data_IF_567796021726
#
_entry.id   IF_567796021726
#
_cell.length_a   1.000
_cell.length_b   1.000
_cell.length_c   1.000
_cell.angle_alpha   90.00
_cell.angle_beta   90.00
_cell.angle_gamma   90.00
#
_symmetry.space_group_name_H-M   'P 1'
#
loop_
_entity.id
_entity.type
_entity.pdbx_description
1 polymer ?
#
# COMPACT_ATOMS: atom_id res chain seq x y z
N UNK A 1 58.40 11.20 -34.25
CA UNK A 1 56.84 10.44 -34.72
C UNK A 1 56.70 9.33 -33.78
N UNK A 2 55.93 9.43 -32.58
CA UNK A 2 55.64 8.35 -31.63
C UNK A 2 54.82 7.61 -32.27
N UNK A 3 55.19 6.46 -32.67
CA UNK A 3 54.35 5.01 -33.37
C UNK A 3 52.93 5.16 -32.46
N UNK A 4 51.84 5.41 -32.80
CA UNK A 4 50.92 5.18 -32.41
C UNK A 4 50.23 3.71 -32.22
N UNK A 5 51.20 2.53 -32.37
CA UNK A 5 50.29 1.12 -32.74
C UNK A 5 50.01 0.74 -31.15
N UNK A 6 49.08 0.59 -31.07
CA UNK A 6 48.26 0.27 -29.44
C UNK A 6 48.59 -1.06 -28.67
N UNK A 7 49.32 -1.72 -29.79
CA UNK A 7 50.26 -2.81 -29.66
C UNK A 7 51.65 -2.29 -28.70
N UNK A 8 52.62 -1.72 -29.50
CA UNK A 8 53.90 -1.04 -28.78
C UNK A 8 53.70 -0.54 -27.58
N UNK A 9 52.77 0.20 -27.72
CA UNK A 9 51.99 1.11 -26.26
C UNK A 9 51.67 0.32 -25.09
N UNK A 10 51.03 -0.66 -25.23
CA UNK A 10 50.55 -2.06 -24.53
C UNK A 10 52.09 -3.20 -23.81
N UNK A 11 52.80 -3.71 -24.70
CA UNK A 11 53.96 -4.21 -24.33
C UNK A 11 55.03 -3.21 -23.85
N UNK A 12 55.18 -2.15 -23.85
CA UNK A 12 55.99 -0.63 -22.86
C UNK A 12 55.17 -1.09 -21.74
N UNK A 13 53.98 -0.48 -21.77
CA UNK A 13 53.27 -0.21 -20.29
C UNK A 13 53.74 -2.00 -19.63
N UNK A 14 53.33 -3.02 -19.88
CA UNK A 14 53.49 -4.31 -19.18
C UNK A 14 54.79 -4.25 -18.89
N UNK A 15 56.13 -3.69 -19.72
CA UNK A 15 57.61 -3.81 -19.05
C UNK A 15 57.92 -2.65 -18.57
N UNK A 16 56.97 -2.14 -17.72
CA UNK A 16 57.24 -1.22 -16.75
C UNK A 16 57.24 -1.92 -14.96
N UNK A 17 57.98 -1.48 -14.21
CA UNK A 17 58.34 -2.04 -13.22
C UNK A 17 57.01 -1.99 -12.46
N UNK A 18 56.48 -2.65 -11.29
CA UNK A 18 55.31 -3.16 -10.69
C UNK A 18 54.92 -1.83 -9.49
N UNK A 19 56.55 -0.78 -9.55
CA UNK A 19 56.49 -0.25 -8.52
C UNK A 19 56.04 1.17 -8.56
N UNK A 20 55.82 1.40 -10.33
CA UNK A 20 55.63 2.23 -11.46
C UNK A 20 54.22 2.76 -11.07
N UNK A 21 54.06 4.38 -10.03
CA UNK A 21 52.60 4.90 -10.36
C UNK A 21 51.54 4.61 -11.15
N UNK A 22 52.17 5.10 -12.53
CA UNK A 22 51.78 5.49 -14.44
C UNK A 22 51.60 4.08 -14.60
N UNK A 23 52.12 3.00 -14.07
CA UNK A 23 51.58 1.56 -14.55
C UNK A 23 50.27 1.00 -13.18
N UNK A 24 50.49 1.33 -12.17
CA UNK A 24 49.37 1.46 -11.18
C UNK A 24 47.91 2.12 -11.56
N UNK A 25 47.87 3.42 -12.12
CA UNK A 25 47.00 4.50 -12.13
C UNK A 25 46.57 3.36 -13.42
N UNK A 26 47.17 3.39 -14.89
CA UNK A 26 46.58 2.44 -15.58
C UNK A 26 45.48 1.64 -15.32
N UNK A 27 46.53 0.83 -14.54
CA UNK A 27 45.92 -0.74 -14.34
C UNK A 27 44.46 -0.63 -13.39
N UNK A 28 44.33 0.42 -12.57
CA UNK A 28 43.65 0.89 -11.77
C UNK A 28 42.28 1.23 -12.80
N UNK A 29 42.63 1.99 -13.81
CA UNK A 29 41.57 2.78 -14.68
C UNK A 29 41.07 1.45 -15.55
N UNK A 30 42.16 0.34 -15.95
CA UNK A 30 41.39 -0.80 -17.26
C UNK A 30 40.23 -1.23 -16.22
N UNK A 31 40.32 -1.94 -14.65
CA UNK A 31 40.04 -2.69 -13.63
C UNK A 31 38.59 -2.02 -13.65
N UNK A 32 38.64 -0.68 -13.21
CA UNK A 32 37.57 0.58 -13.11
C UNK A 32 36.46 0.40 -14.24
N UNK A 33 37.53 0.46 -15.71
CA UNK A 33 36.39 0.80 -17.14
C UNK A 33 35.83 -0.89 -17.34
N UNK A 34 36.33 -2.39 -17.25
CA UNK A 34 36.30 -3.56 -17.46
C UNK A 34 34.53 -3.79 -16.50
N UNK A 35 34.88 -3.75 -15.30
CA UNK A 35 34.14 -3.84 -14.16
C UNK A 35 32.84 -2.56 -14.43
N UNK A 36 32.73 -1.54 -14.58
CA UNK A 36 31.73 -0.34 -14.59
C UNK A 36 31.22 -0.80 -16.07
N UNK A 37 32.01 -1.66 -17.26
CA UNK A 37 30.83 -1.78 -18.07
C UNK A 37 30.44 -3.06 -17.97
N UNK A 38 31.07 -4.03 -17.53
CA UNK A 38 30.29 -5.31 -16.63
C UNK A 38 28.89 -5.14 -15.87
N UNK A 39 29.14 -4.33 -15.00
CA UNK A 39 27.79 -3.97 -14.78
C UNK A 39 27.22 -3.23 -15.40
N UNK A 40 27.06 -2.40 -16.13
CA UNK A 40 26.31 -1.87 -17.07
C UNK A 40 25.56 -2.44 -17.77
N UNK A 41 26.35 -3.31 -18.63
CA UNK A 41 25.69 -4.13 -19.66
C UNK A 41 24.91 -5.51 -18.88
N UNK A 42 25.08 -5.60 -17.11
CA UNK A 42 24.61 -6.78 -16.87
C UNK A 42 23.28 -6.28 -16.63
N UNK A 43 23.19 -4.64 -15.81
CA UNK A 43 21.95 -4.18 -15.58
C UNK A 43 20.71 -3.72 -16.81
N UNK A 44 21.97 -3.60 -18.09
CA UNK A 44 20.55 -3.00 -18.78
C UNK A 44 19.99 -4.37 -19.13
N UNK A 45 21.00 -5.85 -19.58
CA UNK A 45 19.89 -6.67 -19.82
C UNK A 45 19.05 -7.46 -18.77
N UNK A 46 19.29 -7.17 -17.66
CA UNK A 46 18.38 -8.01 -16.79
C UNK A 46 17.61 -6.81 -16.54
N UNK A 47 16.64 -5.39 -17.23
CA UNK A 47 16.10 -4.89 -17.15
C UNK A 47 14.82 -5.22 -17.31
N UNK A 48 14.64 -5.81 -18.81
CA UNK A 48 13.28 -6.08 -19.04
C UNK A 48 12.74 -7.58 -18.34
N UNK A 49 13.72 -7.99 -17.44
CA UNK A 49 13.46 -9.49 -17.09
C UNK A 49 12.84 -8.82 -15.68
N UNK A 50 13.70 -8.04 -15.18
CA UNK A 50 12.84 -7.05 -13.45
C UNK A 50 11.51 -6.50 -13.86
N UNK A 51 11.43 -5.80 -14.98
CA UNK A 51 9.51 -5.55 -15.51
C UNK A 51 8.91 -6.57 -15.58
N UNK A 52 9.21 -7.58 -16.49
CA UNK A 52 8.44 -8.56 -16.33
C UNK A 52 7.94 -9.13 -14.73
N UNK A 53 9.27 -9.53 -13.60
CA UNK A 53 8.94 -9.95 -12.30
C UNK A 53 7.68 -8.76 -12.02
N UNK A 54 8.49 -7.20 -11.64
CA UNK A 54 7.29 -6.50 -11.11
C UNK A 54 5.74 -6.35 -11.66
N UNK A 55 5.29 -6.33 -13.03
CA UNK A 55 4.04 -6.81 -13.47
C UNK A 55 3.83 -8.33 -12.97
N UNK A 56 4.50 -9.41 -12.98
CA UNK A 56 4.03 -10.68 -12.49
C UNK A 56 3.35 -10.26 -10.56
N UNK A 57 4.59 -9.58 -10.22
CA UNK A 57 4.34 -9.12 -8.58
C UNK A 57 3.36 -8.61 -8.43
N UNK A 58 2.96 -7.41 -9.62
CA UNK A 58 1.59 -6.54 -8.83
C UNK A 58 0.23 -7.36 -9.43
N UNK A 59 0.42 -8.26 -10.49
CA UNK A 59 -0.94 -9.38 -10.88
C UNK A 59 -1.51 -10.21 -9.49
N UNK A 60 -0.05 -10.83 -9.07
CA UNK A 60 -0.14 -11.38 -7.84
C UNK A 60 -0.73 -11.00 -6.67
N UNK A 61 -0.10 -9.70 -6.46
CA UNK A 61 -0.81 -8.51 -5.68
C UNK A 61 -2.34 -8.50 -5.48
N UNK A 62 -2.52 -8.45 -6.94
CA UNK A 62 -3.95 -7.80 -7.02
C UNK A 62 -4.75 -9.06 -6.88
N UNK A 63 -4.71 -9.87 -7.76
CA UNK A 63 -4.97 -11.41 -7.05
C UNK A 63 -5.17 -11.99 -5.94
N UNK A 64 -4.45 -11.55 -5.14
CA UNK A 64 -4.29 -11.33 -3.61
C UNK A 64 -4.97 -10.77 -3.07
N UNK A 65 -5.05 -9.69 -3.44
CA UNK A 65 -6.12 -8.32 -2.29
C UNK A 65 -7.56 -8.89 -3.32
N UNK A 66 -8.20 -9.28 -4.13
CA UNK A 66 -9.64 -9.68 -4.43
C UNK A 66 -9.60 -11.28 -3.64
N UNK A 67 -8.75 -12.14 -3.67
CA UNK A 67 -9.12 -13.00 -2.92
C UNK A 67 -8.85 -12.89 -1.52
N UNK A 68 -8.08 -12.12 -0.37
CA UNK A 68 -8.50 -11.55 0.79
C UNK A 68 -9.73 -10.77 1.18
N UNK A 69 -10.79 -10.42 0.16
CA UNK A 69 -11.21 -9.73 0.62
C UNK A 69 -12.54 -10.30 0.46
N UNK A 70 -13.61 -10.48 2.18
CA UNK A 70 -14.87 -11.16 2.00
C UNK A 70 -15.61 -11.14 1.15
N UNK A 71 -16.79 -11.97 0.02
CA UNK A 71 -17.58 -11.77 -0.57
C UNK A 71 -17.07 -11.21 -1.64
N UNK A 72 -15.97 -11.41 -2.44
CA UNK A 72 -15.44 -11.07 -3.14
C UNK A 72 -15.62 -12.10 -4.54
N UNK A 73 -15.81 -13.73 -3.95
CA UNK A 73 -16.38 -14.55 -4.85
C UNK A 73 -17.32 -14.84 -5.43
N UNK A 74 -18.14 -14.09 -4.56
CA UNK A 74 -19.98 -13.96 -4.81
C UNK A 74 -19.74 -13.30 -5.96
N UNK A 75 -19.22 -11.81 -6.56
CA UNK A 75 -19.05 -11.01 -7.67
C UNK A 75 -18.09 -11.67 -8.76
N UNK A 76 -17.71 -12.41 -8.75
CA UNK A 76 -17.18 -12.52 -9.97
C UNK A 76 -17.58 -14.04 -10.95
N UNK A 77 -18.58 -14.70 -9.91
CA UNK A 77 -19.16 -15.83 -10.18
C UNK A 77 -20.44 -15.23 -10.92
N UNK A 78 -20.57 -14.26 -10.90
CA UNK A 78 -22.45 -13.56 -11.23
C UNK A 78 -21.51 -13.02 -12.80
N UNK A 79 -22.33 -12.94 -13.60
CA UNK A 79 -22.00 -12.73 -15.05
C UNK A 79 -22.35 -11.46 -15.76
N UNK A 80 -22.12 -10.86 -14.60
CA UNK A 80 -21.51 -8.99 -14.81
C UNK A 80 -19.96 -8.38 -15.25
N UNK A 81 -19.84 -7.95 -16.03
CA UNK A 81 -18.77 -7.17 -16.27
C UNK A 81 -17.90 -6.63 -15.08
N UNK A 82 -16.89 -7.25 -14.41
CA UNK A 82 -16.29 -6.64 -13.41
C UNK A 82 -15.17 -5.57 -13.94
N UNK A 83 -15.59 -4.95 -13.46
CA UNK A 83 -13.87 -4.04 -13.48
C UNK A 83 -13.39 -3.68 -12.34
N UNK A 84 -12.08 -3.17 -12.26
CA UNK A 84 -11.19 -2.92 -11.10
C UNK A 84 -10.12 -1.59 -11.29
N UNK A 85 -10.76 -0.70 -10.96
CA UNK A 85 -10.11 0.62 -10.92
C UNK A 85 -8.89 1.06 -9.87
N UNK A 86 -7.59 1.17 -10.20
CA UNK A 86 -6.56 1.71 -9.20
C UNK A 86 -6.76 3.27 -9.20
N UNK A 87 -7.14 4.25 -8.02
CA UNK A 87 -6.94 5.56 -8.28
C UNK A 87 -6.21 6.06 -7.28
N UNK A 88 -5.04 7.39 -7.35
CA UNK A 88 -4.56 7.87 -6.96
C UNK A 88 -4.96 8.63 -6.12
N UNK A 89 -5.52 8.69 -4.50
CA UNK A 89 -6.29 9.92 -3.84
C UNK A 89 -5.32 10.60 -3.15
N UNK A 90 -5.30 12.42 -3.12
CA UNK A 90 -4.86 13.07 -2.10
C UNK A 90 -5.45 13.31 -1.27
N UNK A 91 -5.14 12.60 0.24
CA UNK A 91 -5.74 12.54 1.32
C UNK A 91 -6.81 13.73 2.08
N UNK A 92 -5.66 15.12 1.46
CA UNK A 92 -5.83 16.43 2.31
C UNK A 92 -7.44 17.01 1.28
N UNK A 93 -7.74 16.78 0.43
CA UNK A 93 -8.72 17.39 -0.57
C UNK A 93 -9.85 16.52 -1.26
N UNK A 94 -9.27 14.80 -1.23
CA UNK A 94 -10.55 14.26 -1.60
C UNK A 94 -9.66 13.68 -3.45
N UNK A 95 -9.24 14.65 -4.03
CA UNK A 95 -9.27 14.71 -5.32
C UNK A 95 -8.55 13.42 -5.56
N UNK A 96 -8.90 13.12 -7.29
CA UNK A 96 -8.18 12.30 -7.84
C UNK A 96 -6.57 12.60 -8.41
N UNK A 97 -5.48 11.98 -8.14
CA UNK A 97 -4.61 12.49 -9.33
C UNK A 97 -4.62 11.52 -9.99
N UNK A 98 -4.55 12.15 -11.28
CA UNK A 98 -3.92 11.59 -12.50
C UNK A 98 -2.54 11.03 -12.83
N UNK A 99 -2.07 10.09 -12.80
CA UNK A 99 -0.25 9.27 -12.91
C UNK A 99 -0.82 8.52 -13.60
N UNK A 100 0.17 7.89 -14.03
CA UNK A 100 0.68 6.88 -15.68
C UNK A 100 0.25 5.30 -15.16
N UNK A 101 0.76 5.13 -13.60
CA UNK A 101 0.53 3.92 -12.82
C UNK A 101 0.69 3.99 -11.37
N UNK A 102 -1.11 3.87 -10.69
CA UNK A 102 -1.30 4.18 -9.70
C UNK A 102 -0.67 2.84 -8.66
N UNK A 103 -0.59 2.24 -9.39
CA UNK A 103 -0.36 0.66 -8.72
C UNK A 103 0.87 0.25 -8.41
N UNK A 104 1.96 1.06 -9.06
CA UNK A 104 3.19 1.15 -8.16
C UNK A 104 3.67 1.89 -7.21
N UNK A 105 2.57 2.97 -7.11
CA UNK A 105 2.83 3.67 -5.88
C UNK A 105 2.90 3.05 -4.48
N UNK A 106 3.74 3.30 -4.17
CA UNK A 106 4.21 2.61 -2.49
C UNK A 106 4.10 3.82 -1.42
N UNK A 107 2.66 3.65 -0.69
CA UNK A 107 2.15 4.22 0.38
C UNK A 107 2.88 4.28 1.53
N UNK A 108 3.90 3.33 1.81
CA UNK A 108 4.46 3.11 2.84
C UNK A 108 5.97 4.04 2.45
N UNK A 109 6.17 4.38 1.66
CA UNK A 109 8.05 4.71 0.91
C UNK A 109 7.98 6.15 1.17
N UNK A 110 6.56 6.26 0.67
CA UNK A 110 5.51 8.23 0.58
C UNK A 110 5.81 8.39 2.22
N UNK A 111 5.05 8.06 2.97
CA UNK A 111 5.18 7.99 4.79
C UNK A 111 6.35 8.35 5.53
N UNK A 112 7.88 7.57 4.56
CA UNK A 112 8.52 7.46 5.19
C UNK A 112 9.50 8.35 5.09
N UNK A 113 9.37 9.23 3.41
CA UNK A 113 9.51 10.19 3.09
C UNK A 113 9.75 11.29 3.69
N UNK A 114 10.49 12.35 4.59
CA UNK A 114 9.94 13.46 4.78
C UNK A 114 9.96 15.11 4.00
N UNK A 115 10.06 14.36 2.63
CA UNK A 115 9.72 15.69 1.65
C UNK A 115 8.07 15.37 1.59
N UNK A 116 7.44 13.90 1.18
CA UNK A 116 6.61 13.39 0.63
C UNK A 116 5.27 13.50 1.72
N UNK A 117 6.15 13.16 2.87
CA UNK A 117 4.81 12.35 4.29
C UNK A 117 3.90 13.61 4.44
N UNK A 118 2.80 13.38 5.54
CA UNK A 118 2.25 14.55 6.49
C UNK A 118 2.65 14.35 7.96
N UNK A 119 2.76 14.99 8.24
CA UNK A 119 2.92 15.49 10.38
C UNK A 119 1.38 15.15 10.27
N UNK A 120 0.66 14.51 11.12
CA UNK A 120 -0.40 14.03 11.74
C UNK A 120 -0.32 15.47 12.83
N UNK A 121 -1.26 16.10 13.66
CA UNK A 121 -1.37 16.59 14.67
C UNK A 121 -1.39 15.40 15.55
N UNK A 122 -0.98 15.66 17.16
CA UNK A 122 -0.74 14.79 17.72
C UNK A 122 -2.73 14.91 18.59
N UNK A 123 -3.39 15.32 17.92
CA UNK A 123 -4.81 15.91 18.72
C UNK A 123 -5.28 15.02 17.65
N UNK A 124 -4.93 14.54 16.86
CA UNK A 124 -5.78 13.92 15.02
C UNK A 124 -5.10 12.34 15.21
N UNK A 125 -3.97 11.70 15.50
CA UNK A 125 -3.53 10.90 15.45
C UNK A 125 -4.25 10.03 16.15
N UNK A 126 -5.34 9.92 16.08
CA UNK A 126 -5.83 8.17 17.02
C UNK A 126 -5.22 6.98 16.30
N UNK A 127 -5.18 6.77 15.67
CA UNK A 127 -4.81 5.82 14.86
C UNK A 127 -3.10 5.97 15.51
N UNK A 128 -2.30 6.27 16.15
CA UNK A 128 -0.90 6.30 16.72
C UNK A 128 0.22 6.32 15.43
N UNK A 129 0.06 6.46 14.57
CA UNK A 129 0.73 6.87 13.12
C UNK A 129 1.99 7.69 12.84
N UNK A 130 1.69 8.63 13.72
CA UNK A 130 2.54 9.73 13.45
C UNK A 130 2.66 10.33 12.11
N UNK A 131 3.04 9.69 11.22
CA UNK A 131 3.33 10.11 9.77
C UNK A 131 2.33 9.78 8.85
N UNK A 132 2.04 10.07 7.85
CA UNK A 132 1.11 9.45 6.65
C UNK A 132 1.83 10.07 5.31
N UNK A 133 1.40 9.25 4.08
CA UNK A 133 1.63 9.91 3.07
C UNK A 133 0.73 11.12 3.07
N UNK A 134 0.76 11.79 2.00
CA UNK A 134 -0.07 12.77 1.32
C UNK A 134 -0.91 12.21 0.37
N UNK A 135 -0.63 11.05 -0.84
CA UNK A 135 -1.39 10.30 -0.93
C UNK A 135 -1.90 8.81 -0.99
N UNK A 136 -2.75 8.50 -1.45
CA UNK A 136 -3.34 7.25 -0.63
C UNK A 136 -3.88 6.58 -2.54
N UNK A 137 -3.52 4.87 -2.45
CA UNK A 137 -4.30 4.13 -3.55
C UNK A 137 -5.41 4.28 -2.81
N UNK A 138 -6.83 3.90 -3.73
CA UNK A 138 -8.36 3.48 -3.41
C UNK A 138 -8.45 2.74 -4.89
N UNK A 139 -9.26 1.30 -4.27
CA UNK A 139 -9.56 0.87 -5.48
C UNK A 139 -11.11 0.82 -5.54
N UNK A 140 -11.45 0.78 -6.75
CA UNK A 140 -12.64 1.20 -7.53
C UNK A 140 -13.52 -0.25 -7.97
N UNK A 141 -14.38 -0.61 -7.31
CA UNK A 141 -15.01 -1.88 -8.10
C UNK A 141 -16.45 -1.16 -8.71
N UNK A 142 -16.08 -1.66 -9.86
CA UNK A 142 -17.45 -1.69 -10.65
C UNK A 142 -18.04 -2.37 -11.30
N UNK A 143 -19.76 -2.79 -11.09
CA UNK A 143 -19.93 -4.01 -11.80
C UNK A 143 -21.14 -2.96 -13.12
N UNK A 144 -21.12 -3.39 -14.07
CA UNK A 144 -21.72 -2.82 -15.14
C UNK A 144 -21.69 -1.46 -14.93
N UNK A 145 -20.51 -0.78 -14.60
CA UNK A 145 -20.07 0.39 -14.90
C UNK A 145 -20.99 1.28 -13.63
N UNK A 146 -21.34 0.33 -12.43
CA UNK A 146 -21.88 1.11 -11.50
C UNK A 146 -20.34 0.88 -10.46
N UNK A 147 -20.69 1.85 -9.40
CA UNK A 147 -19.63 1.72 -8.32
C UNK A 147 -20.61 0.77 -7.29
N UNK A 148 -19.28 -0.39 -7.16
CA UNK A 148 -20.11 -1.40 -6.36
C UNK A 148 -19.46 -1.53 -4.91
N UNK A 149 -18.22 -1.57 -4.81
CA UNK A 149 -17.30 -1.54 -4.50
C UNK A 149 -16.39 -0.54 -3.72
N UNK A 150 -15.87 -0.20 -2.73
CA UNK A 150 -14.36 1.03 -2.64
C UNK A 150 -13.48 0.21 -1.61
N UNK A 151 -12.35 -0.11 -1.88
CA UNK A 151 -11.28 -0.76 -0.67
C UNK A 151 -10.22 0.42 -0.49
N UNK A 152 -10.35 0.49 1.15
CA UNK A 152 -9.31 1.34 0.98
C UNK A 152 -7.96 0.96 1.74
N UNK A 153 -6.75 1.05 2.05
CA UNK A 153 -5.88 0.46 2.44
C UNK A 153 -5.55 1.46 3.54
N UNK A 154 -5.76 0.68 5.02
CA UNK A 154 -5.49 1.31 6.38
C UNK A 154 -4.49 0.54 7.38
N UNK A 155 -4.13 1.58 8.53
CA UNK A 155 -3.36 1.38 9.00
C UNK A 155 -3.27 1.74 10.01
N UNK A 156 -2.65 1.36 11.51
CA UNK A 156 -2.69 1.72 12.59
C UNK A 156 -2.62 1.35 13.52
N UNK A 157 -1.63 1.66 15.10
CA UNK A 157 -1.51 0.71 16.11
C UNK A 157 -2.21 -0.19 16.76
N UNK A 158 -2.44 -1.47 16.89
CA UNK A 158 -2.94 -2.20 17.69
C UNK A 158 -1.92 -2.19 19.24
N UNK A 159 -2.07 -3.14 19.63
CA UNK A 159 -1.70 -3.59 21.41
C UNK A 159 -0.16 -3.16 21.25
N UNK A 160 0.47 -4.24 20.04
CA UNK A 160 2.03 -4.60 20.02
C UNK A 160 2.69 -4.14 18.73
N UNK A 161 1.91 -4.00 17.99
CA UNK A 161 1.95 -3.74 16.59
C UNK A 161 1.64 -3.03 15.80
N UNK A 162 2.10 -2.32 14.40
CA UNK A 162 1.02 -2.38 13.79
C UNK A 162 0.32 -3.17 12.84
N UNK A 163 -1.17 -2.39 12.82
CA UNK A 163 -1.72 -2.98 11.87
C UNK A 163 -1.95 -2.62 10.32
N UNK A 164 -1.76 -3.78 9.52
CA UNK A 164 -1.85 -2.99 8.00
C UNK A 164 -3.08 -3.98 7.45
N UNK A 165 -4.61 -3.22 6.84
CA UNK A 165 -5.70 -4.03 6.20
C UNK A 165 -6.08 -3.18 4.94
N UNK A 166 -6.89 -3.81 4.75
CA UNK A 166 -8.08 -3.08 3.51
C UNK A 166 -9.53 -3.46 4.36
N UNK A 167 -9.91 -2.23 4.28
CA UNK A 167 -11.89 -1.91 4.16
C UNK A 167 -11.80 -2.09 3.45
N UNK A 168 -13.29 -2.70 2.98
CA UNK A 168 -14.02 -2.42 1.72
C UNK A 168 -15.29 -1.55 2.68
N UNK A 169 -15.98 -0.82 1.64
CA UNK A 169 -17.54 -0.52 1.59
C UNK A 169 -17.75 -0.58 0.56
N UNK A 170 -18.95 -1.14 0.56
CA UNK A 170 -19.97 -1.05 -0.31
C UNK A 170 -20.37 0.20 -1.10
N UNK A 171 -20.99 0.40 -2.52
CA UNK A 171 -20.94 1.46 -3.67
C UNK A 171 -22.11 2.71 -2.91
N UNK A 172 -22.88 2.12 -1.33
CA UNK A 172 -23.61 3.23 -0.44
C UNK A 172 -22.75 3.67 -0.04
N UNK A 173 -21.09 4.08 0.19
CA UNK A 173 -20.03 4.35 1.08
C UNK A 173 -20.36 4.24 2.36
N UNK A 174 -21.07 3.53 3.06
CA UNK A 174 -21.76 3.50 4.70
C UNK A 174 -21.84 1.84 4.76
N UNK A 175 -21.85 1.34 4.15
CA UNK A 175 -21.70 -0.66 4.61
C UNK A 175 -20.88 -0.57 4.36
N UNK A 176 -20.02 -1.67 5.41
CA UNK A 176 -18.87 -2.30 5.09
C UNK A 176 -19.17 -3.56 4.63
N UNK A 177 -17.95 -3.59 3.31
CA UNK A 177 -18.29 -4.74 2.80
C UNK A 177 -17.26 -6.04 2.89
N UNK A 178 -16.40 -5.51 3.98
CA UNK A 178 -15.13 -6.38 4.61
C UNK A 178 -14.06 -5.78 5.34
N UNK A 179 -13.70 -6.14 6.48
CA UNK A 179 -12.34 -5.83 6.39
C UNK A 179 -11.06 -6.91 6.82
N UNK A 180 -10.27 -6.80 5.91
CA UNK A 180 -9.33 -8.04 6.37
C UNK A 180 -7.94 -7.01 6.60
N UNK A 181 -6.75 -7.90 7.52
CA UNK A 181 -5.76 -7.88 7.61
C UNK A 181 -4.39 -8.55 7.43
N UNK A 182 -4.00 -8.23 6.78
CA UNK A 182 -2.36 -8.94 5.80
C UNK A 182 -1.15 -8.57 6.72
N UNK A 183 -0.83 -7.57 7.49
CA UNK A 183 0.48 -7.59 8.12
C UNK A 183 0.06 -7.13 9.59
N UNK A 184 0.39 -7.89 10.87
CA UNK A 184 0.41 -7.56 11.87
C UNK A 184 1.54 -8.35 12.88
N UNK A 185 1.72 -8.03 14.18
CA UNK A 185 2.66 -8.69 14.84
C UNK A 185 2.10 -8.90 16.72
N UNK A 186 0.51 -8.66 16.37
CA UNK A 186 0.08 -9.09 17.81
C UNK A 186 0.13 -10.46 18.48
N UNK A 187 -0.27 -10.32 19.52
CA UNK A 187 -0.05 -11.26 20.34
C UNK A 187 -1.05 -12.55 19.91
N UNK A 188 -0.24 -14.07 20.02
CA UNK A 188 -0.77 -14.96 19.12
C UNK A 188 -2.15 -15.44 20.22
N UNK A 189 -3.11 -16.18 19.70
CA UNK A 189 -3.94 -16.47 19.83
C UNK A 189 -5.04 -15.41 20.68
N UNK A 190 -4.69 -14.25 20.84
CA UNK A 190 -5.45 -13.36 21.04
C UNK A 190 -5.55 -12.12 20.07
N UNK A 191 -4.83 -10.72 19.63
CA UNK A 191 -4.22 -10.04 19.01
C UNK A 191 -4.72 -10.31 17.93
N UNK A 192 -3.77 -11.51 17.25
CA UNK A 192 -3.88 -12.20 15.89
C UNK A 192 -4.97 -12.74 15.03
N UNK A 193 -6.62 -12.56 16.48
CA UNK A 193 -7.66 -13.29 16.50
C UNK A 193 -8.20 -12.68 15.42
N UNK A 194 -7.72 -11.27 14.66
CA UNK A 194 -8.11 -10.30 13.73
C UNK A 194 -8.03 -10.59 12.12
N UNK A 195 -7.29 -11.55 12.34
CA UNK A 195 -6.97 -12.63 10.55
C UNK A 195 -7.91 -13.73 11.01
N UNK A 196 -8.58 -13.82 11.76
CA UNK A 196 -9.49 -14.82 11.70
C UNK A 196 -10.72 -15.22 11.03
N UNK A 197 -11.19 -16.05 9.79
CA UNK A 197 -12.38 -15.50 9.50
C UNK A 197 -13.30 -15.67 9.99
N UNK A 198 -13.46 -16.37 11.03
CA UNK A 198 -14.67 -15.81 12.39
C UNK A 198 -14.99 -14.43 12.08
N UNK A 199 -13.58 -13.90 12.88
CA UNK A 199 -14.02 -12.68 13.38
C UNK A 199 -14.27 -11.53 12.11
N UNK A 200 -13.19 -11.87 10.67
CA UNK A 200 -13.11 -11.05 9.66
C UNK A 200 -14.92 -11.09 9.56
N UNK A 201 -15.40 -12.16 9.12
CA UNK A 201 -16.97 -12.52 8.61
C UNK A 201 -18.38 -11.63 9.81
N UNK A 202 -17.43 -11.15 10.70
CA UNK A 202 -18.35 -9.95 11.78
C UNK A 202 -18.92 -8.90 11.00
N UNK A 203 -17.96 -8.35 9.84
CA UNK A 203 -17.69 -7.51 9.44
C UNK A 203 -18.52 -6.93 8.39
N UNK A 204 -19.44 -7.88 7.52
CA UNK A 204 -20.27 -7.45 6.19
C UNK A 204 -21.51 -6.87 6.90
N UNK A 205 -21.90 -6.26 6.07
CA UNK A 205 -23.56 -5.52 7.01
C UNK A 205 -23.41 -4.25 8.07
N UNK A 206 -22.09 -4.42 8.86
CA UNK A 206 -21.97 -3.12 9.78
C UNK A 206 -22.29 -1.85 8.96
N UNK A 207 -22.16 -0.97 9.63
CA UNK A 207 -22.37 0.77 9.07
C UNK A 207 -20.97 1.53 9.42
N UNK A 208 -20.65 2.41 9.06
CA UNK A 208 -19.41 3.12 9.18
C UNK A 208 -19.70 4.59 10.23
N UNK A 209 -21.66 4.52 9.96
CA UNK A 209 -21.90 5.79 10.55
C UNK A 209 -23.53 5.75 10.98
N UNK A 210 -24.14 6.36 12.29
CA UNK A 210 -25.20 6.64 12.71
C UNK A 210 -26.13 7.23 11.37
N UNK A 211 -27.29 7.42 12.01
CA UNK A 211 -28.43 7.98 11.01
C UNK A 211 -28.27 9.15 10.93
N UNK A 212 -27.45 9.81 11.52
CA UNK A 212 -27.07 11.42 11.44
C UNK A 212 -25.63 11.81 10.58
N UNK A 213 -25.41 10.67 10.08
CA UNK A 213 -23.93 10.83 8.92
C UNK A 213 -22.99 11.01 10.27
N UNK A 214 -22.78 10.28 11.49
CA UNK A 214 -21.54 10.82 12.65
C UNK A 214 -20.95 9.39 12.62
N UNK A 215 -19.50 9.22 11.95
CA UNK A 215 -18.74 8.29 11.88
C UNK A 215 -18.43 7.90 13.72
N UNK A 216 -19.02 6.29 13.94
CA UNK A 216 -19.44 5.66 15.14
C UNK A 216 -19.14 4.23 15.15
N UNK A 217 -18.45 3.61 13.96
CA UNK A 217 -17.93 2.09 13.82
C UNK A 217 -17.05 2.44 15.19
N UNK A 218 -17.10 1.07 15.44
CA UNK A 218 -16.02 0.51 16.50
C UNK A 218 -16.36 -1.09 17.26
N UNK A 219 -15.02 -1.27 17.38
CA UNK A 219 -15.30 -2.90 18.50
C UNK A 219 -15.36 -2.59 19.47
N UNK A 220 -16.61 -3.46 20.16
CA UNK A 220 -16.84 -2.90 21.35
C UNK A 220 -16.19 -4.28 21.94
N UNK A 221 -16.96 -4.58 23.44
CA UNK A 221 -16.32 -5.37 24.46
C UNK A 221 -17.82 -6.40 24.08
N UNK A 222 -17.14 -7.51 23.97
CA UNK A 222 -18.44 -8.68 24.07
C UNK A 222 -19.19 -8.51 22.57
N UNK A 223 -20.12 -8.33 22.61
CA UNK A 223 -21.51 -8.52 21.51
C UNK A 223 -21.88 -7.16 21.07
N UNK A 224 -21.64 -6.67 19.93
CA UNK A 224 -22.37 -5.33 19.26
C UNK A 224 -24.16 -5.95 19.34
N UNK A 225 -24.47 -4.47 19.53
CA UNK A 225 -26.30 -4.33 19.90
C UNK A 225 -26.27 -3.52 18.74
N UNK A 226 -25.75 -2.57 17.97
CA UNK A 226 -25.90 -1.69 16.99
C UNK A 226 -25.32 -1.81 16.11
N UNK A 227 -25.66 -0.98 14.49
CA UNK A 227 -25.47 -1.75 13.04
C UNK A 227 -23.87 -1.20 12.96
N UNK A 228 -23.29 -0.35 13.87
CA UNK A 228 -22.25 0.21 13.50
C UNK A 228 -21.04 -0.19 14.83
N UNK A 229 -21.60 -1.47 15.39
CA UNK A 229 -20.46 -2.12 16.42
C UNK A 229 -20.62 -4.18 15.66
N UNK A 230 -19.24 -3.65 16.05
CA UNK A 230 -18.55 -5.30 15.77
C UNK A 230 -17.88 -5.72 17.25
N UNK A 231 -18.52 -7.34 17.16
CA UNK A 231 -18.21 -7.85 18.35
C UNK A 231 -16.49 -7.97 19.19
N UNK A 232 -16.42 -8.02 19.81
CA UNK A 232 -14.80 -7.61 20.27
C UNK A 232 -13.88 -9.14 20.82
N UNK A 233 -12.84 -9.03 20.75
CA UNK A 233 -12.03 -10.09 21.04
C UNK A 233 -11.80 -10.54 22.54
N UNK A 234 -12.33 -11.53 23.11
CA UNK A 234 -11.95 -11.96 24.31
C UNK A 234 -10.38 -11.74 24.59
N UNK A 235 -9.94 -11.03 25.27
CA UNK A 235 -8.35 -11.24 25.63
C UNK A 235 -7.68 -10.00 25.06
N UNK A 236 -8.40 -9.47 24.21
CA UNK A 236 -8.08 -8.72 22.74
C UNK A 236 -8.44 -6.75 23.18
N UNK A 237 -8.68 -6.78 23.90
CA UNK A 237 -9.75 -5.21 24.19
C UNK A 237 -8.76 -4.24 23.40
N UNK A 238 -6.98 -4.21 23.47
CA UNK A 238 -6.73 -3.03 22.99
C UNK A 238 -6.23 -3.20 21.65
N UNK A 239 -6.27 -4.30 21.19
CA UNK A 239 -6.40 -4.45 19.80
C UNK A 239 -7.56 -4.19 19.00
N UNK A 240 -9.16 -4.45 19.58
CA UNK A 240 -9.98 -3.74 18.90
C UNK A 240 -10.24 -2.57 18.82
N UNK A 241 -9.44 -1.54 19.92
CA UNK A 241 -9.72 0.03 20.48
C UNK A 241 -8.94 0.27 19.05
N UNK A 242 -7.26 0.02 19.12
CA UNK A 242 -6.68 -0.41 18.08
C UNK A 242 -7.69 0.16 16.61
N UNK A 243 -8.21 -1.24 16.45
CA UNK A 243 -8.54 -1.51 15.14
C UNK A 243 -9.71 -0.15 14.83
N UNK A 244 -10.84 0.07 16.04
CA UNK A 244 -11.88 1.36 15.86
C UNK A 244 -11.31 2.53 15.43
N UNK A 245 -10.28 2.99 16.48
CA UNK A 245 -8.96 3.99 16.25
C UNK A 245 -8.11 4.00 14.54
N UNK A 246 -8.33 3.08 14.06
CA UNK A 246 -7.44 3.26 12.95
C UNK A 246 -8.75 3.29 12.07
N UNK A 247 -9.71 2.79 12.15
CA UNK A 247 -11.14 2.99 11.26
C UNK A 247 -11.51 4.31 10.87
N UNK A 248 -11.96 4.91 12.21
CA UNK A 248 -12.14 6.29 12.47
C UNK A 248 -10.97 7.26 11.72
N UNK A 249 -9.88 7.12 11.90
CA UNK A 249 -9.00 8.26 11.64
C UNK A 249 -8.67 8.08 9.95
N UNK A 250 -9.35 6.54 9.20
CA UNK A 250 -8.56 6.90 7.78
C UNK A 250 -10.11 7.21 6.88
N UNK A 251 -11.10 6.36 8.16
CA UNK A 251 -12.52 7.69 7.56
C UNK A 251 -13.05 8.63 7.99
N UNK A 252 -12.39 9.59 8.73
CA UNK A 252 -12.25 10.74 8.97
C UNK A 252 -11.51 12.00 7.93
N UNK A 253 -11.60 12.86 8.12
CA UNK A 253 -11.09 14.05 7.87
C UNK A 253 -9.42 13.73 7.47
N UNK A 254 -8.69 13.14 7.68
CA UNK A 254 -7.47 12.87 8.13
C UNK A 254 -6.92 11.75 7.16
N UNK A 255 -7.98 11.30 6.83
CA UNK A 255 -7.89 9.58 6.04
C UNK A 255 -8.47 9.92 4.75
N UNK A 256 -9.82 9.01 4.46
CA UNK A 256 -9.82 8.91 2.89
C UNK A 256 -11.73 9.94 3.25
N UNK A 257 -11.76 10.07 4.14
CA UNK A 257 -12.89 10.89 4.18
C UNK A 257 -13.73 11.97 3.55
N UNK A 258 -12.35 12.80 2.86
CA UNK A 258 -12.78 14.39 1.88
C UNK A 258 -13.17 13.54 0.61
N UNK A 259 -12.14 12.26 0.19
CA UNK A 259 -12.42 11.44 -0.70
C UNK A 259 -14.08 10.92 -0.81
N UNK A 260 -14.79 10.30 0.17
CA UNK A 260 -15.85 9.61 -0.05
C UNK A 260 -16.70 10.58 0.11
N UNK A 261 -16.90 11.61 0.79
CA UNK A 261 -17.30 12.66 0.46
C UNK A 261 -17.80 13.55 -0.73
N UNK A 262 -16.51 13.55 -1.71
CA UNK A 262 -16.63 13.66 -3.09
C UNK A 262 -17.56 12.78 -3.90
N UNK A 263 -17.17 11.88 -3.94
CA UNK A 263 -17.47 10.80 -4.29
C UNK A 263 -19.49 10.56 -4.14
N UNK A 264 -19.87 10.85 -2.40
CA UNK A 264 -21.21 10.69 -2.77
C UNK A 264 -21.83 11.70 -2.90
N UNK A 265 -21.63 13.09 -3.00
CA UNK A 265 -21.81 14.38 -4.12
C UNK A 265 -22.04 14.45 -5.33
N UNK A 266 -20.92 13.33 -6.26
CA UNK A 266 -21.30 13.56 -7.42
C UNK A 266 -20.53 14.29 -7.84
N UNK A 267 -19.45 15.08 -7.35
CA UNK A 267 -18.45 15.58 -7.87
C UNK A 267 -17.32 14.97 -8.17
N UNK A 268 -17.31 13.95 -8.09
CA UNK A 268 -15.82 12.98 -8.61
C UNK A 268 -16.73 11.35 -9.50
N UNK A 269 -16.67 11.11 -10.81
CA UNK A 269 -16.80 10.37 -11.29
C UNK A 269 -15.78 9.28 -11.67
N UNK A 270 -15.30 8.83 -10.75
CA UNK A 270 -13.92 8.48 -11.11
C UNK A 270 -14.03 7.20 -12.02
#
# INVERSE_FOLDING_TARGET
MADLNPITWWRHMLSLPNTSPAKTLIVALLVALTCGTAVSVTAIMLRPLQQKHHERERQARMQELLKSLPGMKDLIDDAGEVTLQCVLVELATGAIIEVADPLSFDQRAEAADPRANFDIPASADIAGIGKRSRRAPAYLMRWNGKLKRIILPVRGSGYQSMLYGYLALEGDLVTVAGLTFYAQAETPGLGTRIQEPAWQNLWPGSMIADDQGNLRIEVVRGKGTRPYQVDGISGATRTGTGVTNLLRFWLGDYGFGPFLKQLEIGKIDP
#
